data_IF_297120674180
#
_entry.id   IF_297120674180
#
_cell.length_a   1.000
_cell.length_b   1.000
_cell.length_c   1.000
_cell.angle_alpha   90.00
_cell.angle_beta   90.00
_cell.angle_gamma   90.00
#
_symmetry.space_group_name_H-M   'P 1'
#
loop_
_entity.id
_entity.type
_entity.pdbx_description
1 polymer ?
#
# COMPACT_ATOMS: atom_id res chain seq x y z
N UNK A 1 15.97 9.47 11.44
CA UNK A 1 15.06 9.37 12.88
C UNK A 1 13.99 10.00 11.99
N UNK A 2 12.71 9.17 11.81
CA UNK A 2 11.73 9.21 11.47
C UNK A 2 10.86 10.47 12.31
N UNK A 3 10.35 12.06 11.57
CA UNK A 3 9.44 12.71 12.66
C UNK A 3 7.93 12.00 12.52
N UNK A 4 7.60 11.58 13.47
CA UNK A 4 6.13 11.06 13.63
C UNK A 4 5.16 12.56 13.40
N UNK A 5 5.10 12.92 12.49
CA UNK A 5 3.39 13.77 12.68
C UNK A 5 2.58 13.72 13.26
N UNK A 6 2.48 13.81 14.67
CA UNK A 6 0.73 13.87 15.16
C UNK A 6 0.12 14.14 15.10
N UNK A 7 -0.97 13.16 14.30
CA UNK A 7 -2.37 13.92 13.90
C UNK A 7 -3.44 13.47 14.79
N UNK A 8 -4.16 15.02 15.75
CA UNK A 8 -4.66 14.94 16.45
C UNK A 8 -5.75 14.67 16.14
N UNK A 9 -7.04 13.80 16.23
CA UNK A 9 -8.24 13.35 15.81
C UNK A 9 -9.58 14.91 16.10
N UNK A 10 -10.16 15.28 15.95
CA UNK A 10 -11.21 15.94 16.14
C UNK A 10 -11.66 15.77 17.63
N UNK A 11 -11.31 14.57 18.14
CA UNK A 11 -11.74 14.52 19.36
C UNK A 11 -10.52 14.39 20.63
N UNK A 12 -9.63 15.16 19.82
CA UNK A 12 -7.99 15.29 20.84
C UNK A 12 -7.20 14.18 20.94
N UNK A 13 -7.24 13.11 20.40
CA UNK A 13 -6.98 11.84 21.06
C UNK A 13 -5.66 11.61 19.79
N UNK A 14 -4.30 11.58 20.49
CA UNK A 14 -3.51 10.87 19.25
C UNK A 14 -3.87 9.56 18.45
N UNK A 15 -3.78 10.24 16.95
CA UNK A 15 -4.42 9.29 16.15
C UNK A 15 -3.25 8.73 15.88
N UNK A 16 -2.80 7.36 15.97
CA UNK A 16 -1.63 6.40 16.02
C UNK A 16 -1.84 6.06 14.32
N UNK A 17 -2.70 6.85 13.84
CA UNK A 17 -2.87 6.79 12.08
C UNK A 17 -1.28 6.41 11.23
N UNK A 18 -0.73 5.21 11.28
CA UNK A 18 0.38 5.14 10.21
C UNK A 18 0.52 5.86 9.09
N UNK A 19 1.47 6.57 8.57
CA UNK A 19 1.63 7.65 7.73
C UNK A 19 0.97 6.58 6.64
N UNK A 20 0.45 7.29 5.75
CA UNK A 20 -0.41 6.47 4.38
C UNK A 20 1.41 6.58 3.30
N UNK A 21 1.81 5.38 3.06
CA UNK A 21 2.59 5.36 1.81
C UNK A 21 2.35 6.48 0.89
N UNK A 22 3.79 7.27 0.04
CA UNK A 22 3.51 7.29 -1.37
C UNK A 22 4.82 7.19 -1.80
N UNK A 23 4.21 7.21 -3.26
CA UNK A 23 5.13 7.26 -4.89
C UNK A 23 4.90 8.34 -5.20
N UNK A 24 5.54 8.89 -6.17
CA UNK A 24 5.97 10.14 -7.31
C UNK A 24 6.12 9.69 -8.28
N UNK A 25 5.56 9.36 -9.35
CA UNK A 25 5.96 9.51 -10.64
C UNK A 25 6.73 10.06 -11.72
N UNK A 26 7.32 9.63 -12.42
CA UNK A 26 8.31 10.03 -13.47
C UNK A 26 7.31 11.55 -14.07
N UNK A 27 6.22 11.02 -14.18
CA UNK A 27 5.28 12.25 -14.74
C UNK A 27 4.57 13.31 -13.92
N UNK A 28 5.63 13.21 -12.46
CA UNK A 28 4.56 14.11 -11.36
C UNK A 28 3.73 13.92 -10.90
N UNK A 29 2.37 12.44 -11.67
CA UNK A 29 1.66 12.13 -10.76
C UNK A 29 1.96 11.20 -9.61
N UNK A 30 0.85 11.52 -8.49
CA UNK A 30 1.31 10.67 -7.17
C UNK A 30 0.35 10.00 -6.88
N UNK A 31 1.06 8.62 -6.36
CA UNK A 31 0.12 7.45 -5.55
C UNK A 31 0.41 6.89 -4.13
N UNK A 32 -0.85 7.39 -3.82
CA UNK A 32 -0.66 7.17 -1.99
C UNK A 32 -1.81 6.05 -1.63
N UNK A 33 -1.29 4.91 -0.52
CA UNK A 33 -1.31 3.91 -0.09
C UNK A 33 -1.56 3.99 1.13
N UNK A 34 -2.85 3.89 1.97
CA UNK A 34 -3.06 3.85 3.03
C UNK A 34 -3.90 2.84 3.70
N UNK A 35 -3.70 2.37 4.85
CA UNK A 35 -4.09 1.24 5.30
C UNK A 35 -4.76 1.69 6.47
N UNK A 36 -6.43 0.86 6.09
CA UNK A 36 -7.67 1.51 7.16
C UNK A 36 -7.99 -0.12 7.98
N UNK A 37 -7.22 -0.69 8.21
CA UNK A 37 -6.91 -2.22 8.95
C UNK A 37 -7.46 -3.07 7.97
N UNK A 38 -8.07 -4.29 7.60
CA UNK A 38 -8.52 -4.73 6.86
C UNK A 38 -8.89 -4.88 5.20
N UNK A 39 -8.89 -3.24 4.81
CA UNK A 39 -8.61 -2.51 3.73
C UNK A 39 -7.44 -1.52 3.42
N UNK A 40 -6.57 -1.81 2.50
CA UNK A 40 -5.75 -0.85 1.65
C UNK A 40 -6.54 0.07 0.52
N UNK A 41 -6.73 1.36 0.94
CA UNK A 41 -6.90 2.57 -0.28
C UNK A 41 -5.57 2.66 -0.70
N UNK A 42 -6.25 2.73 -1.99
CA UNK A 42 -4.91 3.08 -2.82
C UNK A 42 -5.42 4.38 -4.32
N UNK A 43 -4.90 5.64 -3.57
CA UNK A 43 -5.08 6.99 -4.66
C UNK A 43 -4.57 7.16 -5.53
N UNK A 44 -5.16 7.71 -6.37
CA UNK A 44 -3.79 8.04 -7.58
C UNK A 44 -4.08 9.68 -8.06
N UNK A 45 -3.30 10.67 -7.63
CA UNK A 45 -3.37 11.57 -8.16
C UNK A 45 -2.53 12.38 -9.00
N UNK A 46 -3.07 13.49 -9.51
CA UNK A 46 -2.13 14.31 -10.70
C UNK A 46 -1.02 15.19 -10.52
N UNK A 47 -0.61 15.91 -10.88
CA UNK A 47 0.64 16.88 -10.46
C UNK A 47 -0.17 18.15 -9.72
N UNK A 48 -1.76 18.64 -9.64
CA UNK A 48 -2.23 19.23 -8.70
C UNK A 48 -2.95 18.73 -7.98
N UNK A 49 -2.85 17.41 -7.67
CA UNK A 49 -3.67 16.66 -6.45
C UNK A 49 -4.80 16.48 -6.75
N UNK A 50 -5.48 16.84 -7.88
CA UNK A 50 -6.86 15.53 -8.41
C UNK A 50 -6.75 14.59 -8.33
N UNK A 51 -7.84 13.87 -7.68
CA UNK A 51 -8.43 12.51 -7.99
C UNK A 51 -8.29 11.96 -9.50
N UNK A 52 -7.07 11.26 -9.59
CA UNK A 52 -7.55 10.42 -11.04
C UNK A 52 -7.91 8.77 -11.01
N UNK A 53 -7.62 8.04 -9.50
CA UNK A 53 -8.30 6.75 -9.33
C UNK A 53 -8.27 6.00 -8.17
N UNK A 54 -8.29 5.61 -7.82
CA UNK A 54 -8.43 4.71 -6.36
C UNK A 54 -9.11 3.13 -7.01
N UNK A 55 -8.32 2.41 -5.64
CA UNK A 55 -9.05 1.17 -5.68
C UNK A 55 -8.85 0.54 -4.31
N UNK A 56 -9.47 -0.50 -3.67
CA UNK A 56 -9.59 -0.88 -2.37
C UNK A 56 -8.90 -2.46 -2.62
N UNK A 57 -7.87 -2.45 -1.78
CA UNK A 57 -6.75 -3.52 -1.62
C UNK A 57 -7.64 -4.40 -0.21
N UNK A 58 -8.31 -5.64 -0.45
CA UNK A 58 -8.68 -6.24 0.80
C UNK A 58 -7.30 -7.20 1.19
N UNK A 59 -7.19 -6.93 2.39
CA UNK A 59 -5.94 -7.90 2.76
C UNK A 59 -5.89 -9.57 3.54
N UNK A 60 -7.42 -9.54 3.32
CA UNK A 60 -7.98 -11.01 3.97
C UNK A 60 -8.33 -11.77 2.12
N UNK A 61 -8.26 -10.87 1.20
CA UNK A 61 -8.84 -11.92 -0.15
C UNK A 61 -8.10 -12.77 -0.48
N UNK A 62 -8.69 -13.74 -1.65
CA UNK A 62 -8.08 -14.74 -1.76
C UNK A 62 -7.92 -14.88 -3.41
N UNK A 63 -8.74 -13.82 -4.12
CA UNK A 63 -8.53 -13.78 -5.58
C UNK A 63 -7.37 -13.62 -6.42
N UNK A 64 -6.60 -14.42 -7.15
CA UNK A 64 -5.62 -14.57 -7.98
C UNK A 64 -4.18 -14.50 -6.67
N UNK A 65 -4.69 -14.49 -6.12
CA UNK A 65 -3.32 -14.78 -4.75
C UNK A 65 -2.34 -15.98 -5.10
N UNK A 66 -1.23 -15.92 -5.20
CA UNK A 66 -0.50 -16.64 -5.12
C UNK A 66 0.28 -17.14 -3.60
N UNK A 67 0.15 -17.81 -2.87
CA UNK A 67 0.59 -18.30 -1.55
C UNK A 67 1.82 -18.87 -1.76
N UNK A 68 3.05 -18.21 -0.99
CA UNK A 68 4.37 -19.07 -0.86
C UNK A 68 4.44 -18.90 0.88
N UNK A 69 4.69 -20.44 1.52
CA UNK A 69 5.68 -20.51 2.95
C UNK A 69 7.16 -19.92 2.40
N UNK A 70 7.30 -19.39 3.31
CA UNK A 70 8.57 -18.92 3.07
C UNK A 70 9.31 -18.98 4.49
N UNK A 71 10.43 -19.57 4.48
CA UNK A 71 11.49 -19.49 5.94
C UNK A 71 12.49 -18.10 6.26
N UNK A 72 11.68 -17.32 6.58
CA UNK A 72 12.46 -15.68 7.07
C UNK A 72 12.72 -14.87 5.50
N UNK A 73 11.51 -14.06 5.51
CA UNK A 73 11.45 -13.52 4.42
C UNK A 73 12.10 -12.27 5.45
N UNK A 74 13.77 -12.04 4.12
CA UNK A 74 14.47 -10.69 4.34
C UNK A 74 14.00 -9.56 5.15
N UNK A 75 13.93 -9.47 6.63
CA UNK A 75 13.19 -8.81 7.18
C UNK A 75 13.90 -7.15 7.54
N UNK A 76 14.80 -6.97 6.73
CA UNK A 76 15.42 -5.66 6.71
C UNK A 76 14.62 -4.53 5.89
N UNK A 77 13.97 -4.86 4.65
CA UNK A 77 13.18 -4.37 3.68
C UNK A 77 11.54 -4.09 3.96
N UNK A 78 11.08 -4.71 5.26
CA UNK A 78 9.25 -4.62 4.49
C UNK A 78 8.86 -3.89 5.77
N UNK A 79 7.72 -3.40 5.66
CA UNK A 79 6.88 -2.38 6.18
C UNK A 79 6.45 -2.59 7.52
N UNK A 80 6.66 -1.94 8.62
CA UNK A 80 5.94 -1.93 10.17
C UNK A 80 4.56 -2.83 9.81
N UNK A 81 4.51 -3.28 10.32
CA UNK A 81 2.96 -4.36 11.44
C UNK A 81 1.83 -2.99 10.62
N UNK A 82 0.90 -3.24 9.70
CA UNK A 82 -0.49 -2.22 10.14
C UNK A 82 -0.18 -1.26 8.88
N UNK A 83 0.97 -1.19 8.46
CA UNK A 83 1.86 -0.24 7.64
C UNK A 83 1.63 -0.64 5.98
N UNK A 84 2.25 0.24 5.12
CA UNK A 84 2.75 0.02 3.33
C UNK A 84 3.67 0.35 3.23
N UNK A 85 3.90 -0.42 1.78
CA UNK A 85 5.02 0.54 1.25
C UNK A 85 4.76 0.30 -0.01
N UNK A 86 5.07 1.82 -0.96
CA UNK A 86 4.73 1.54 -2.63
C UNK A 86 6.05 1.94 -3.41
N UNK A 87 6.15 1.10 -4.42
CA UNK A 87 7.63 0.85 -5.43
C UNK A 87 6.91 0.95 -6.68
N UNK A 88 7.76 2.06 -7.13
CA UNK A 88 7.51 1.85 -8.93
C UNK A 88 7.97 0.86 -9.32
N UNK A 89 7.65 -0.19 -10.55
CA UNK A 89 8.56 -1.13 -11.17
C UNK A 89 7.57 -0.54 -12.64
N UNK A 90 8.52 -0.20 -13.55
CA UNK A 90 8.01 -0.58 -15.10
C UNK A 90 7.13 -0.24 -15.48
N UNK A 91 6.01 0.87 -15.53
CA UNK A 91 4.76 0.84 -15.86
C UNK A 91 4.14 0.57 -14.42
N UNK A 92 4.22 -0.25 -13.11
CA UNK A 92 3.26 -0.87 -12.24
C UNK A 92 3.66 -0.25 -10.84
N UNK A 93 2.73 -0.30 -10.34
CA UNK A 93 3.01 0.09 -8.51
C UNK A 93 3.00 -1.23 -7.88
N UNK A 94 4.12 -1.59 -6.65
CA UNK A 94 4.08 -2.94 -6.27
C UNK A 94 3.57 -1.87 -5.07
N UNK A 95 2.20 -2.51 -4.33
CA UNK A 95 1.88 -2.71 -3.08
C UNK A 95 2.71 -3.55 -1.76
N UNK A 96 3.28 -3.06 -0.92
CA UNK A 96 4.08 -4.25 0.13
C UNK A 96 2.87 -3.77 1.16
N UNK A 97 2.40 -4.73 2.08
CA UNK A 97 1.31 -4.28 3.08
C UNK A 97 2.12 -5.43 3.83
N UNK A 98 1.93 -5.07 5.18
CA UNK A 98 2.08 -6.41 6.21
C UNK A 98 0.96 -5.82 7.09
N UNK A 99 0.32 -6.68 7.48
CA UNK A 99 -0.82 -6.73 8.06
C UNK A 99 -0.48 -7.76 9.83
N UNK A 100 0.54 -8.48 9.77
CA UNK A 100 0.78 -8.84 10.80
C UNK A 100 2.69 -9.26 11.28
N UNK A 101 3.40 -9.44 11.70
CA UNK A 101 5.04 -9.38 11.93
C UNK A 101 4.73 -10.63 11.06
N UNK A 102 4.26 -11.71 10.56
CA UNK A 102 4.49 -12.95 10.11
C UNK A 102 3.67 -13.05 8.54
N UNK A 103 2.76 -12.14 8.36
CA UNK A 103 1.78 -11.93 7.48
C UNK A 103 1.91 -10.85 6.00
N UNK A 104 2.68 -11.00 5.35
CA UNK A 104 2.63 -9.80 4.46
C UNK A 104 2.26 -10.22 3.09
N UNK A 105 1.26 -9.29 2.55
CA UNK A 105 0.63 -9.25 1.16
C UNK A 105 1.40 -8.39 0.32
N UNK A 106 1.76 -8.55 -0.85
CA UNK A 106 2.58 -8.07 -2.39
C UNK A 106 1.14 -7.89 -2.86
N UNK A 107 1.04 -6.65 -3.35
CA UNK A 107 0.11 -6.49 -4.83
C UNK A 107 1.20 -5.86 -6.18
N UNK A 108 0.84 -6.48 -7.14
CA UNK A 108 1.31 -5.78 -8.41
C UNK A 108 0.28 -5.00 -9.18
N UNK A 109 0.01 -3.48 -9.09
CA UNK A 109 -0.93 -2.75 -9.62
C UNK A 109 -0.67 -2.23 -10.68
N UNK A 110 -1.58 -2.22 -11.97
CA UNK A 110 -1.21 -0.86 -13.18
C UNK A 110 -2.31 -0.16 -13.08
N UNK A 111 -1.89 1.31 -13.61
CA UNK A 111 -3.11 2.18 -13.64
C UNK A 111 -3.02 2.23 -15.25
N UNK A 112 -4.12 2.41 -15.71
CA UNK A 112 -4.70 2.91 -17.19
C UNK A 112 -5.12 4.04 -16.53
N UNK A 113 -5.15 5.07 -17.30
CA UNK A 113 -5.83 6.04 -17.75
C UNK A 113 -7.23 6.33 -17.96
N UNK A 114 -8.23 6.43 -17.52
CA UNK A 114 -9.82 6.75 -17.62
C UNK A 114 -10.18 4.78 -17.05
N UNK A 115 -9.22 4.28 -16.77
CA UNK A 115 -9.67 2.88 -15.93
C UNK A 115 -9.57 2.50 -14.53
N UNK A 116 -8.42 3.22 -14.10
CA UNK A 116 -8.34 3.23 -12.85
C UNK A 116 -7.36 1.91 -12.66
N UNK A 117 -7.05 1.84 -11.82
CA UNK A 117 -6.10 0.55 -10.96
C UNK A 117 -6.84 -0.79 -11.75
N UNK A 118 -6.24 -1.58 -11.94
CA UNK A 118 -6.24 -2.99 -11.86
C UNK A 118 -4.78 -4.05 -11.21
N UNK A 119 -5.40 -4.84 -10.87
CA UNK A 119 -4.96 -5.99 -9.61
C UNK A 119 -4.14 -7.01 -11.08
N UNK A 120 -2.57 -6.90 -11.16
CA UNK A 120 -2.25 -7.83 -11.58
C UNK A 120 -1.88 -9.32 -11.40
N UNK A 121 -1.21 -9.26 -10.01
CA UNK A 121 -0.92 -10.10 -9.09
C UNK A 121 -1.34 -9.75 -7.79
N UNK A 122 -1.52 -10.70 -7.08
CA UNK A 122 -1.61 -10.76 -5.38
C UNK A 122 -0.56 -12.18 -5.33
N UNK A 123 0.34 -11.62 -4.37
CA UNK A 123 1.28 -12.78 -3.50
C UNK A 123 1.16 -12.68 -1.96
N UNK A 124 0.87 -13.59 -1.04
CA UNK A 124 0.68 -13.62 0.48
C UNK A 124 1.88 -14.56 1.04
N UNK A 125 2.39 -14.21 1.63
CA UNK A 125 4.12 -14.75 2.28
C UNK A 125 3.25 -14.57 3.49
N UNK A 126 3.09 -16.20 4.19
CA UNK A 126 3.17 -16.71 5.71
C UNK A 126 3.81 -17.67 6.22
N UNK A 127 3.90 -17.85 7.48
CA UNK A 127 5.04 -19.01 8.18
C UNK A 127 4.02 -19.94 7.33
#
# INVERSE_FOLDING_TARGET
>A
MAEYRMFTDPAGQPSHRPDPAFLVHADGERTVAQVDGPVVRVLRFDAHGNVLGHVHVHTASTAGELTTVMGTAAASVLPLPGTAQLRATAGSVTLVVRTHPDDVLICRLVYAPGHGYRLLRRTRIRP
#
